data_IF_337269397336
#
_entry.id   IF_337269397336
#
_cell.length_a   1.000
_cell.length_b   1.000
_cell.length_c   1.000
_cell.angle_alpha   90.00
_cell.angle_beta   90.00
_cell.angle_gamma   90.00
#
_symmetry.space_group_name_H-M   'P 1'
#
loop_
_entity.id
_entity.type
_entity.pdbx_description
1 polymer ?
2 non-polymer ?
3 water ?
#
# COMPACT_ATOMS: atom_id res chain seq x y z
N UNK A 2 16.07 7.69 20.90
CA UNK A 2 16.51 8.47 19.72
C UNK A 2 15.36 9.45 19.37
N UNK A 3 14.93 9.41 18.11
CA UNK A 3 14.34 10.54 17.42
C UNK A 3 12.83 10.26 17.29
N UNK A 4 12.04 11.29 17.00
CA UNK A 4 10.62 11.12 16.72
C UNK A 4 10.17 11.89 15.49
N UNK A 5 9.10 11.42 14.86
CA UNK A 5 8.41 12.17 13.84
C UNK A 5 6.94 12.27 14.18
N UNK A 6 6.42 13.47 14.33
CA UNK A 6 5.00 13.62 14.64
C UNK A 6 4.69 12.98 15.99
N UNK A 7 5.63 13.09 16.93
CA UNK A 7 5.48 12.60 18.30
C UNK A 7 5.67 11.09 18.47
N UNK A 8 6.02 10.39 17.39
CA UNK A 8 6.11 8.94 17.38
C UNK A 8 7.57 8.52 17.28
N UNK A 9 7.92 7.47 17.99
CA UNK A 9 9.27 6.95 17.90
C UNK A 9 9.60 6.29 16.56
N UNK A 10 10.88 6.42 16.15
CA UNK A 10 11.45 5.68 15.04
C UNK A 10 12.07 4.40 15.51
N UNK A 11 12.66 4.46 16.69
CA UNK A 11 13.20 3.29 17.34
C UNK A 11 12.33 3.01 18.56
N UNK A 12 12.07 1.74 18.81
CA UNK A 12 11.20 1.37 19.91
C UNK A 12 11.98 1.48 21.22
N UNK A 13 11.43 2.19 22.23
CA UNK A 13 12.00 2.07 23.59
C UNK A 13 12.22 0.63 24.05
N UNK A 14 12.89 0.47 25.18
CA UNK A 14 12.75 -0.75 25.96
C UNK A 14 11.53 -0.55 26.87
N UNK A 15 10.93 -1.65 27.33
CA UNK A 15 9.65 -1.61 28.07
C UNK A 15 8.59 -0.67 27.43
N UNK A 16 8.32 -0.84 26.12
CA UNK A 16 7.03 -0.29 25.70
C UNK A 16 5.93 -1.12 26.36
N UNK A 17 4.79 -0.50 26.71
CA UNK A 17 3.63 -1.33 27.04
C UNK A 17 3.44 -2.42 25.99
N UNK A 18 3.33 -3.68 26.42
CA UNK A 18 2.94 -4.73 25.50
C UNK A 18 1.77 -4.27 24.64
N UNK A 19 1.63 -4.85 23.46
CA UNK A 19 0.44 -4.51 22.65
C UNK A 19 -0.83 -5.00 23.32
N UNK A 20 -1.82 -4.11 23.55
CA UNK A 20 -2.98 -4.47 24.37
C UNK A 20 -3.94 -5.37 23.67
N UNK A 21 -4.66 -6.19 24.43
CA UNK A 21 -5.46 -7.29 23.90
C UNK A 21 -6.58 -6.63 23.10
N UNK A 22 -7.12 -7.26 22.06
CA UNK A 22 -8.25 -6.63 21.39
C UNK A 22 -9.40 -7.59 21.59
N UNK A 23 -10.51 -7.13 22.14
CA UNK A 23 -11.78 -7.88 21.98
C UNK A 23 -12.51 -7.48 20.68
N UNK A 32 -16.75 -2.40 14.21
CA UNK A 32 -16.40 -3.61 14.94
C UNK A 32 -15.07 -4.22 14.45
N UNK A 33 -14.61 -5.22 15.19
CA UNK A 33 -13.26 -5.76 15.09
C UNK A 33 -13.35 -7.27 15.06
N UNK A 34 -12.89 -7.87 13.99
CA UNK A 34 -13.04 -9.29 13.83
C UNK A 34 -11.68 -9.87 13.48
N UNK A 35 -11.44 -11.10 13.92
CA UNK A 35 -10.19 -11.76 13.67
C UNK A 35 -10.22 -12.20 12.22
N UNK A 36 -9.11 -12.00 11.50
CA UNK A 36 -9.05 -12.43 10.10
C UNK A 36 -9.00 -13.95 10.03
N UNK A 37 -9.76 -14.51 9.12
CA UNK A 37 -9.62 -15.92 8.83
C UNK A 37 -8.31 -16.24 8.15
N UNK A 38 -7.97 -17.52 8.20
CA UNK A 38 -6.79 -18.05 7.56
C UNK A 38 -6.80 -17.67 6.09
N UNK A 39 -7.95 -17.87 5.46
CA UNK A 39 -8.10 -17.54 4.04
C UNK A 39 -7.79 -16.05 3.73
N UNK A 40 -8.32 -15.13 4.54
CA UNK A 40 -8.07 -13.70 4.40
C UNK A 40 -6.61 -13.37 4.62
N UNK A 41 -6.00 -13.98 5.62
CA UNK A 41 -4.57 -13.81 5.88
C UNK A 41 -3.75 -14.28 4.68
N UNK A 42 -4.10 -15.43 4.15
CA UNK A 42 -3.39 -15.91 2.98
C UNK A 42 -3.45 -14.91 1.82
N UNK A 43 -4.59 -14.28 1.64
CA UNK A 43 -4.76 -13.41 0.50
C UNK A 43 -3.98 -12.11 0.73
N UNK A 44 -4.02 -11.59 1.96
CA UNK A 44 -3.24 -10.39 2.27
C UNK A 44 -1.76 -10.69 2.11
N UNK A 45 -1.37 -11.90 2.50
CA UNK A 45 0.02 -12.30 2.45
C UNK A 45 0.47 -12.32 1.00
N UNK A 46 -0.39 -12.87 0.14
CA UNK A 46 0.01 -13.10 -1.24
C UNK A 46 0.29 -11.76 -2.01
N UNK A 47 -0.56 -10.78 -1.77
CA UNK A 47 -0.41 -9.44 -2.31
C UNK A 47 0.67 -8.61 -1.62
N UNK A 48 0.96 -8.90 -0.34
CA UNK A 48 2.15 -8.38 0.30
C UNK A 48 3.43 -8.89 -0.33
N UNK A 49 3.38 -10.15 -0.74
CA UNK A 49 4.51 -10.73 -1.40
C UNK A 49 4.75 -10.08 -2.73
N UNK A 50 3.68 -9.86 -3.50
CA UNK A 50 3.83 -9.17 -4.79
C UNK A 50 4.42 -7.76 -4.63
N UNK A 51 3.94 -7.06 -3.63
CA UNK A 51 4.49 -5.78 -3.33
C UNK A 51 5.96 -5.80 -3.01
N UNK A 52 6.39 -6.88 -2.34
CA UNK A 52 7.80 -7.01 -1.98
C UNK A 52 8.72 -7.15 -3.17
N UNK A 53 8.22 -7.72 -4.26
CA UNK A 53 9.05 -7.96 -5.42
C UNK A 53 9.49 -6.64 -6.07
N UNK A 54 8.81 -5.54 -5.75
CA UNK A 54 9.12 -4.30 -6.44
C UNK A 54 10.50 -3.79 -6.03
N UNK A 55 10.98 -4.24 -4.87
CA UNK A 55 12.28 -3.81 -4.38
C UNK A 55 13.39 -4.64 -4.95
N UNK A 56 13.07 -5.69 -5.71
CA UNK A 56 14.09 -6.48 -6.35
C UNK A 56 14.59 -5.81 -7.65
N UNK A 57 15.90 -5.59 -7.74
CA UNK A 57 16.49 -4.95 -8.92
C UNK A 57 16.35 -5.85 -10.14
N UNK A 58 16.36 -7.16 -9.93
CA UNK A 58 16.10 -8.08 -11.03
C UNK A 58 14.72 -7.84 -11.67
N UNK A 59 13.75 -7.36 -10.88
CA UNK A 59 12.41 -7.08 -11.41
C UNK A 59 12.37 -5.70 -12.04
N UNK A 60 12.75 -4.68 -11.26
CA UNK A 60 12.89 -3.35 -11.78
C UNK A 60 14.23 -2.85 -11.34
N UNK A 61 15.13 -2.56 -12.29
CA UNK A 61 14.82 -2.47 -13.74
C UNK A 61 15.23 -3.72 -14.55
N UNK A 62 15.57 -4.81 -13.88
CA UNK A 62 16.04 -6.00 -14.57
C UNK A 62 15.03 -6.60 -15.53
N UNK A 63 13.75 -6.40 -15.24
CA UNK A 63 12.68 -6.86 -16.11
C UNK A 63 12.65 -8.35 -16.26
N UNK A 64 12.96 -9.04 -15.16
CA UNK A 64 12.76 -10.48 -15.12
C UNK A 64 11.83 -10.82 -13.95
N UNK A 65 11.16 -11.97 -14.05
CA UNK A 65 10.29 -12.42 -12.97
C UNK A 65 10.81 -13.77 -12.46
N UNK A 66 11.93 -13.76 -11.76
CA UNK A 66 12.55 -15.00 -11.27
C UNK A 66 13.02 -14.88 -9.82
N UNK A 67 12.58 -13.83 -9.14
CA UNK A 67 13.04 -13.56 -7.81
C UNK A 67 12.38 -14.57 -6.91
N UNK A 68 12.83 -14.67 -5.67
CA UNK A 68 12.26 -15.64 -4.75
C UNK A 68 10.79 -15.43 -4.48
N UNK A 69 10.38 -14.23 -4.04
CA UNK A 69 8.95 -14.03 -3.77
C UNK A 69 8.11 -14.01 -5.05
N UNK A 70 8.75 -13.68 -6.17
CA UNK A 70 8.11 -13.70 -7.48
C UNK A 70 7.53 -15.07 -7.76
N UNK A 71 8.37 -16.10 -7.65
CA UNK A 71 7.95 -17.45 -8.09
C UNK A 71 7.13 -18.15 -7.04
N UNK A 72 7.33 -17.79 -5.79
CA UNK A 72 6.47 -18.25 -4.74
C UNK A 72 5.03 -17.76 -4.91
N UNK A 73 4.80 -16.46 -5.11
CA UNK A 73 3.42 -15.95 -5.08
C UNK A 73 2.76 -15.85 -6.47
N UNK A 74 3.54 -15.69 -7.52
CA UNK A 74 2.98 -15.68 -8.88
C UNK A 74 3.87 -16.49 -9.81
N UNK A 75 3.83 -17.82 -9.65
CA UNK A 75 4.78 -18.67 -10.37
C UNK A 75 4.67 -18.54 -11.87
N UNK A 76 3.47 -18.31 -12.40
CA UNK A 76 3.31 -18.18 -13.84
C UNK A 76 3.31 -16.72 -14.29
N UNK A 77 3.80 -15.82 -13.43
CA UNK A 77 3.79 -14.40 -13.76
C UNK A 77 4.54 -14.06 -15.04
N UNK A 78 3.99 -13.11 -15.79
CA UNK A 78 4.65 -12.47 -16.95
C UNK A 78 4.70 -10.97 -16.79
N UNK A 79 5.89 -10.42 -16.79
CA UNK A 79 6.08 -8.99 -16.69
C UNK A 79 5.66 -8.38 -18.01
N UNK A 80 4.80 -7.38 -17.97
CA UNK A 80 4.35 -6.71 -19.17
C UNK A 80 5.15 -5.42 -19.35
N UNK A 81 5.49 -4.75 -18.26
CA UNK A 81 6.15 -3.47 -18.35
C UNK A 81 6.73 -3.14 -17.00
N UNK A 82 7.89 -2.50 -16.97
CA UNK A 82 8.42 -1.89 -15.74
C UNK A 82 8.69 -0.43 -16.01
N UNK A 83 8.73 0.39 -14.97
CA UNK A 83 8.92 1.84 -15.10
C UNK A 83 9.55 2.46 -13.84
N UNK A 84 10.17 3.61 -14.00
CA UNK A 84 10.91 4.24 -12.95
C UNK A 84 10.81 5.73 -13.17
N UNK A 85 10.48 6.49 -12.13
CA UNK A 85 10.65 7.92 -12.14
C UNK A 85 11.77 8.30 -11.16
N UNK A 86 12.84 8.90 -11.68
CA UNK A 86 14.05 9.13 -10.91
C UNK A 86 13.84 10.09 -9.79
N UNK A 87 13.15 11.18 -10.10
CA UNK A 87 13.05 12.29 -9.13
C UNK A 87 12.71 11.89 -7.69
N UNK A 88 11.84 10.88 -7.52
CA UNK A 88 11.47 10.37 -6.18
C UNK A 88 11.78 8.88 -6.03
N UNK A 89 12.52 8.35 -7.00
CA UNK A 89 12.78 6.90 -7.05
C UNK A 89 11.49 6.08 -6.87
N UNK A 90 10.49 6.42 -7.70
CA UNK A 90 9.24 5.69 -7.77
C UNK A 90 9.35 4.70 -8.91
N UNK A 91 9.08 3.45 -8.61
CA UNK A 91 9.28 2.36 -9.54
C UNK A 91 8.03 1.50 -9.51
N UNK A 92 7.81 0.71 -10.56
CA UNK A 92 6.68 -0.18 -10.59
C UNK A 92 6.69 -1.06 -11.81
N UNK A 93 5.68 -1.90 -11.86
CA UNK A 93 5.52 -2.85 -12.92
C UNK A 93 4.07 -3.25 -13.10
N UNK A 94 3.81 -3.87 -14.25
CA UNK A 94 2.56 -4.50 -14.54
C UNK A 94 2.96 -5.94 -14.82
N UNK A 95 2.17 -6.85 -14.30
CA UNK A 95 2.42 -8.27 -14.39
C UNK A 95 1.07 -8.95 -14.62
N UNK A 96 1.07 -9.99 -15.45
CA UNK A 96 -0.13 -10.77 -15.65
C UNK A 96 0.11 -12.23 -15.24
N UNK A 97 -0.88 -12.76 -14.53
CA UNK A 97 -1.00 -14.19 -14.24
C UNK A 97 -2.26 -14.70 -14.95
N UNK A 98 -2.07 -15.63 -15.86
CA UNK A 98 -3.19 -16.24 -16.50
C UNK A 98 -3.81 -17.24 -15.56
N UNK A 99 -2.99 -17.91 -14.79
CA UNK A 99 -3.47 -18.91 -13.83
C UNK A 99 -4.37 -18.26 -12.79
N UNK A 100 -4.05 -17.08 -12.32
CA UNK A 100 -4.87 -16.42 -11.29
C UNK A 100 -5.84 -15.43 -11.94
N UNK A 101 -5.83 -15.33 -13.26
CA UNK A 101 -6.69 -14.38 -14.02
C UNK A 101 -6.57 -12.99 -13.38
N UNK A 102 -5.37 -12.49 -13.21
CA UNK A 102 -5.14 -11.21 -12.53
C UNK A 102 -4.15 -10.35 -13.30
N UNK A 103 -4.41 -9.08 -13.39
CA UNK A 103 -3.43 -8.11 -13.91
C UNK A 103 -2.93 -7.34 -12.69
N UNK A 104 -1.67 -7.42 -12.39
CA UNK A 104 -1.12 -6.74 -11.20
C UNK A 104 -0.47 -5.42 -11.58
N UNK A 105 -0.77 -4.40 -10.83
CA UNK A 105 -0.13 -3.08 -10.97
C UNK A 105 0.60 -2.90 -9.63
N UNK A 106 1.90 -2.88 -9.64
CA UNK A 106 2.67 -2.82 -8.37
C UNK A 106 3.58 -1.60 -8.33
N UNK A 107 3.67 -0.92 -7.20
CA UNK A 107 4.54 0.26 -7.06
C UNK A 107 5.41 0.21 -5.81
N UNK A 108 6.77 0.89 -5.93
CA UNK A 108 7.36 1.32 -4.65
C UNK A 108 7.77 2.79 -4.77
N UNK A 109 8.20 3.26 -3.71
CA UNK A 109 8.93 4.52 -3.62
C UNK A 109 10.36 4.23 -3.20
N UNK A 110 11.00 5.14 -2.55
CA UNK A 110 12.40 4.96 -2.13
C UNK A 110 12.52 3.88 -1.06
N UNK A 111 13.59 3.11 -1.11
CA UNK A 111 13.94 2.11 -0.10
C UNK A 111 14.75 2.78 1.01
N UNK A 112 14.94 4.09 0.94
CA UNK A 112 15.54 4.80 2.05
C UNK A 112 14.49 5.23 3.09
N UNK A 113 13.96 4.25 3.84
CA UNK A 113 12.71 4.45 4.57
C UNK A 113 12.85 5.47 5.68
N UNK A 114 13.92 5.37 6.45
CA UNK A 114 14.04 6.21 7.62
C UNK A 114 14.19 7.66 7.23
N UNK A 115 15.09 7.97 6.31
CA UNK A 115 15.12 9.36 5.85
C UNK A 115 13.79 9.78 5.21
N UNK A 116 13.18 8.93 4.40
CA UNK A 116 11.92 9.32 3.76
C UNK A 116 10.86 9.75 4.79
N UNK A 117 10.83 9.08 5.93
CA UNK A 117 9.87 9.44 6.98
C UNK A 117 10.31 10.67 7.73
N UNK A 118 11.59 10.70 8.14
CA UNK A 118 12.10 11.85 8.88
C UNK A 118 12.06 13.14 8.04
N UNK A 119 12.26 13.08 6.74
CA UNK A 119 12.29 14.31 5.92
C UNK A 119 10.93 14.67 5.36
N UNK A 120 9.91 13.84 5.61
CA UNK A 120 8.68 13.94 4.82
C UNK A 120 8.13 15.33 5.07
N UNK A 121 7.55 15.97 4.07
CA UNK A 121 6.80 17.21 4.29
C UNK A 121 5.30 16.97 4.01
N UNK A 122 4.47 17.71 4.72
CA UNK A 122 3.04 17.39 4.84
C UNK A 122 2.16 18.19 3.90
N UNK A 123 2.76 19.08 3.13
CA UNK A 123 2.01 19.96 2.24
C UNK A 123 1.06 19.21 1.30
N UNK A 124 -0.15 19.72 1.19
CA UNK A 124 -1.17 19.24 0.28
C UNK A 124 -1.09 19.92 -1.06
N UNK A 125 -1.51 19.21 -2.10
CA UNK A 125 -1.93 19.78 -3.36
C UNK A 125 -3.42 19.42 -3.50
N UNK A 126 -4.19 20.19 -4.27
CA UNK A 126 -5.55 19.84 -4.59
C UNK A 126 -5.62 18.57 -5.38
N UNK A 127 -6.60 17.72 -5.05
CA UNK A 127 -6.89 16.55 -5.81
C UNK A 127 -7.94 16.89 -6.87
N UNK A 128 -7.50 16.99 -8.11
CA UNK A 128 -8.31 17.69 -9.10
C UNK A 128 -9.60 16.94 -9.48
N UNK A 129 -9.62 15.60 -9.36
CA UNK A 129 -10.89 14.92 -9.66
C UNK A 129 -12.03 15.19 -8.69
N UNK A 130 -11.75 15.76 -7.52
CA UNK A 130 -12.75 15.88 -6.47
C UNK A 130 -12.54 17.16 -5.69
N UNK A 131 -13.49 18.09 -5.83
CA UNK A 131 -13.33 19.42 -5.26
C UNK A 131 -13.32 19.30 -3.76
N UNK A 132 -12.40 20.02 -3.13
CA UNK A 132 -12.24 19.97 -1.68
C UNK A 132 -11.28 18.87 -1.20
N UNK A 133 -10.99 17.89 -2.07
CA UNK A 133 -10.12 16.76 -1.69
C UNK A 133 -8.69 17.17 -1.95
N UNK A 134 -7.80 16.79 -1.03
CA UNK A 134 -6.38 17.14 -1.12
C UNK A 134 -5.55 15.89 -0.81
N UNK A 135 -4.44 15.75 -1.54
CA UNK A 135 -3.47 14.68 -1.32
C UNK A 135 -2.07 15.23 -1.18
N UNK A 136 -1.25 14.48 -0.46
CA UNK A 136 0.14 14.83 -0.21
C UNK A 136 0.82 15.23 -1.51
N UNK A 137 1.44 16.41 -1.55
CA UNK A 137 1.92 16.96 -2.83
C UNK A 137 2.99 16.11 -3.49
N UNK A 138 3.88 15.59 -2.66
CA UNK A 138 4.91 14.64 -3.10
C UNK A 138 4.31 13.41 -3.74
N UNK A 139 3.39 12.73 -3.05
CA UNK A 139 2.90 11.49 -3.62
C UNK A 139 2.27 11.77 -4.98
N UNK A 140 1.46 12.83 -5.05
CA UNK A 140 0.74 13.14 -6.28
C UNK A 140 1.66 13.53 -7.44
N UNK A 141 2.75 14.26 -7.17
CA UNK A 141 3.76 14.51 -8.24
C UNK A 141 4.38 13.24 -8.77
N UNK A 142 4.70 12.32 -7.87
CA UNK A 142 5.25 11.04 -8.31
C UNK A 142 4.24 10.29 -9.16
N UNK A 143 2.99 10.30 -8.72
CA UNK A 143 1.96 9.63 -9.47
C UNK A 143 1.88 10.20 -10.88
N UNK A 144 1.85 11.53 -10.98
CA UNK A 144 1.69 12.17 -12.29
C UNK A 144 2.86 11.90 -13.25
N UNK A 145 4.02 11.51 -12.72
CA UNK A 145 5.10 10.98 -13.57
C UNK A 145 4.84 9.56 -14.05
N UNK A 146 4.41 8.68 -13.16
CA UNK A 146 4.35 7.27 -13.55
C UNK A 146 3.06 6.89 -14.28
N UNK A 147 2.02 7.73 -14.15
CA UNK A 147 0.73 7.42 -14.80
C UNK A 147 0.87 7.22 -16.32
N UNK A 148 1.80 7.95 -16.93
CA UNK A 148 2.01 7.87 -18.38
C UNK A 148 2.57 6.51 -18.72
N UNK A 149 3.37 5.95 -17.83
CA UNK A 149 4.02 4.67 -18.10
C UNK A 149 3.03 3.52 -17.95
N UNK A 150 2.22 3.52 -16.90
CA UNK A 150 1.46 2.29 -16.60
C UNK A 150 0.02 2.24 -17.15
N UNK A 151 -0.68 3.37 -17.14
CA UNK A 151 -2.10 3.41 -17.46
C UNK A 151 -2.44 2.80 -18.81
N UNK A 152 -1.69 3.14 -19.89
CA UNK A 152 -2.04 2.56 -21.22
C UNK A 152 -1.87 1.07 -21.23
N UNK A 153 -0.86 0.59 -20.50
CA UNK A 153 -0.57 -0.83 -20.43
C UNK A 153 -1.68 -1.59 -19.69
N UNK A 154 -2.26 -1.01 -18.63
CA UNK A 154 -3.38 -1.74 -17.96
C UNK A 154 -4.62 -1.84 -18.89
N UNK A 155 -4.88 -0.72 -19.59
CA UNK A 155 -5.93 -0.69 -20.64
C UNK A 155 -5.75 -1.74 -21.69
N UNK A 156 -4.50 -1.92 -22.08
CA UNK A 156 -4.17 -2.86 -23.15
C UNK A 156 -4.32 -4.33 -22.74
N UNK A 157 -3.86 -4.64 -21.53
CA UNK A 157 -4.01 -5.99 -20.98
C UNK A 157 -5.48 -6.35 -20.71
N UNK A 158 -6.23 -5.39 -20.19
CA UNK A 158 -7.62 -5.61 -19.90
C UNK A 158 -8.42 -5.81 -21.18
N UNK A 159 -8.10 -5.03 -22.23
CA UNK A 159 -8.65 -5.34 -23.57
C UNK A 159 -8.36 -6.75 -24.02
N UNK A 160 -7.13 -7.20 -23.82
CA UNK A 160 -6.77 -8.54 -24.24
C UNK A 160 -7.29 -9.66 -23.32
N UNK A 161 -7.60 -9.31 -22.07
CA UNK A 161 -7.99 -10.29 -21.05
C UNK A 161 -9.13 -9.72 -20.22
N UNK A 162 -10.33 -9.63 -20.83
CA UNK A 162 -11.26 -8.66 -20.25
C UNK A 162 -12.00 -9.21 -19.07
N UNK A 163 -11.88 -10.51 -18.86
CA UNK A 163 -12.43 -11.21 -17.70
C UNK A 163 -11.47 -11.20 -16.49
N UNK A 164 -10.27 -10.66 -16.61
CA UNK A 164 -9.32 -10.73 -15.50
C UNK A 164 -9.59 -9.62 -14.48
N UNK A 165 -9.24 -9.83 -13.22
CA UNK A 165 -9.34 -8.73 -12.28
C UNK A 165 -8.02 -7.97 -12.18
N UNK A 166 -8.09 -6.72 -11.76
CA UNK A 166 -6.93 -5.90 -11.56
C UNK A 166 -6.69 -5.68 -10.07
N UNK A 167 -5.49 -6.04 -9.63
CA UNK A 167 -5.04 -5.87 -8.25
C UNK A 167 -3.95 -4.82 -8.25
N UNK A 168 -4.13 -3.75 -7.48
CA UNK A 168 -3.10 -2.74 -7.39
C UNK A 168 -2.47 -2.85 -5.98
N UNK A 169 -1.15 -3.06 -5.90
CA UNK A 169 -0.51 -3.32 -4.61
C UNK A 169 0.79 -2.54 -4.43
N UNK A 170 1.05 -2.13 -3.18
CA UNK A 170 2.32 -1.52 -2.83
C UNK A 170 2.58 -1.52 -1.35
N UNK A 171 3.87 -1.46 -1.01
CA UNK A 171 4.38 -1.26 0.35
C UNK A 171 4.73 0.20 0.51
N UNK A 172 4.53 0.76 1.70
CA UNK A 172 5.16 2.02 2.02
C UNK A 172 4.70 3.11 1.04
N UNK A 173 5.59 3.99 0.60
CA UNK A 173 5.19 5.07 -0.35
C UNK A 173 4.61 4.45 -1.60
N UNK A 174 4.96 3.21 -1.87
CA UNK A 174 4.36 2.50 -2.99
C UNK A 174 2.87 2.25 -2.80
N UNK A 175 2.48 2.15 -1.53
CA UNK A 175 1.06 1.98 -1.19
C UNK A 175 0.28 3.24 -1.51
N UNK A 176 0.92 4.40 -1.33
CA UNK A 176 0.31 5.65 -1.72
C UNK A 176 0.07 5.69 -3.21
N UNK A 177 1.04 5.26 -4.01
CA UNK A 177 0.85 5.16 -5.45
C UNK A 177 -0.25 4.19 -5.82
N UNK A 178 -0.32 3.07 -5.09
CA UNK A 178 -1.36 2.07 -5.34
C UNK A 178 -2.76 2.68 -5.23
N UNK A 179 -2.99 3.42 -4.15
CA UNK A 179 -4.31 3.98 -3.88
C UNK A 179 -4.65 5.04 -4.96
N UNK A 180 -3.65 5.86 -5.31
CA UNK A 180 -3.86 6.89 -6.34
C UNK A 180 -4.09 6.26 -7.71
N UNK A 181 -3.40 5.17 -7.97
CA UNK A 181 -3.64 4.45 -9.19
C UNK A 181 -5.04 3.86 -9.20
N UNK A 182 -5.43 3.26 -8.08
CA UNK A 182 -6.73 2.62 -8.03
C UNK A 182 -7.86 3.64 -8.26
N UNK A 183 -7.76 4.80 -7.63
CA UNK A 183 -8.73 5.87 -7.86
C UNK A 183 -8.76 6.42 -9.32
N UNK A 184 -7.59 6.47 -9.96
CA UNK A 184 -7.48 6.90 -11.38
C UNK A 184 -8.08 5.87 -12.33
N UNK A 185 -7.74 4.61 -12.11
CA UNK A 185 -8.38 3.55 -12.85
C UNK A 185 -9.91 3.59 -12.70
N UNK A 186 -10.40 3.73 -11.47
CA UNK A 186 -11.84 3.85 -11.28
C UNK A 186 -12.38 5.04 -12.10
N UNK A 187 -11.68 6.15 -12.07
CA UNK A 187 -12.17 7.39 -12.70
C UNK A 187 -12.15 7.26 -14.21
N UNK A 188 -11.15 6.62 -14.80
CA UNK A 188 -10.92 6.77 -16.22
C UNK A 188 -10.96 5.51 -17.00
N UNK A 189 -11.02 4.37 -16.32
CA UNK A 189 -11.13 3.11 -17.04
C UNK A 189 -12.48 2.51 -16.67
N UNK A 190 -13.43 2.67 -17.57
CA UNK A 190 -14.83 2.42 -17.21
C UNK A 190 -15.09 0.92 -17.16
N UNK A 191 -14.24 0.09 -17.75
CA UNK A 191 -14.40 -1.34 -17.60
C UNK A 191 -14.10 -1.87 -16.17
N UNK A 192 -13.56 -1.02 -15.31
CA UNK A 192 -13.21 -1.44 -13.95
C UNK A 192 -14.22 -0.85 -12.98
N UNK A 193 -14.49 -1.61 -11.91
CA UNK A 193 -15.45 -1.23 -10.86
C UNK A 193 -15.11 -2.04 -9.60
N UNK A 194 -15.97 -1.97 -8.56
CA UNK A 194 -15.74 -2.75 -7.35
C UNK A 194 -15.79 -4.23 -7.58
N UNK A 195 -16.35 -4.65 -8.72
CA UNK A 195 -16.38 -6.08 -9.03
C UNK A 195 -15.05 -6.61 -9.44
N UNK A 196 -14.20 -5.78 -10.07
CA UNK A 196 -13.01 -6.34 -10.70
C UNK A 196 -11.75 -5.54 -10.45
N UNK A 197 -11.81 -4.59 -9.51
CA UNK A 197 -10.65 -3.80 -9.14
C UNK A 197 -10.56 -3.75 -7.61
N UNK A 198 -9.34 -3.84 -7.11
CA UNK A 198 -9.09 -3.92 -5.67
C UNK A 198 -7.70 -3.32 -5.41
N UNK A 199 -7.50 -2.77 -4.23
CA UNK A 199 -6.26 -2.14 -3.84
C UNK A 199 -5.79 -2.79 -2.52
N UNK A 200 -4.55 -3.25 -2.52
CA UNK A 200 -3.94 -3.81 -1.30
C UNK A 200 -2.64 -3.15 -1.00
N UNK A 201 -2.48 -2.82 0.27
CA UNK A 201 -1.25 -2.19 0.71
C UNK A 201 -0.72 -2.78 2.04
N UNK A 202 0.57 -2.57 2.27
CA UNK A 202 1.28 -2.91 3.50
C UNK A 202 2.11 -1.71 3.90
N UNK A 203 1.90 -1.20 5.12
CA UNK A 203 2.61 -0.03 5.61
C UNK A 203 2.36 1.27 4.84
N UNK A 204 1.14 1.45 4.37
CA UNK A 204 0.73 2.66 3.65
C UNK A 204 0.62 3.89 4.57
N UNK A 205 1.33 4.97 4.21
CA UNK A 205 1.08 6.22 4.94
C UNK A 205 -0.31 6.81 4.64
N UNK A 206 -0.72 7.78 5.44
CA UNK A 206 -1.88 8.59 5.07
C UNK A 206 -1.54 9.32 3.76
N UNK A 207 -2.56 9.40 2.90
CA UNK A 207 -2.39 9.92 1.56
C UNK A 207 -3.09 11.24 1.29
N UNK A 208 -4.29 11.45 1.84
CA UNK A 208 -5.03 12.68 1.62
C UNK A 208 -5.82 13.15 2.82
N UNK A 209 -6.65 14.19 2.62
CA UNK A 209 -7.48 14.77 3.68
C UNK A 209 -8.83 14.06 3.88
N UNK A 210 -9.62 14.57 4.82
CA UNK A 210 -10.93 13.96 5.13
C UNK A 210 -11.76 13.74 3.89
N UNK A 211 -11.85 14.78 3.06
CA UNK A 211 -12.71 14.68 1.87
C UNK A 211 -12.20 13.66 0.85
N UNK A 212 -10.87 13.53 0.76
CA UNK A 212 -10.28 12.53 -0.10
C UNK A 212 -10.67 11.12 0.39
N UNK A 213 -10.57 10.92 1.69
CA UNK A 213 -10.89 9.66 2.35
C UNK A 213 -12.37 9.30 2.17
N UNK A 214 -13.26 10.27 2.32
CA UNK A 214 -14.68 10.01 2.08
C UNK A 214 -14.93 9.65 0.64
N UNK A 215 -14.23 10.33 -0.27
CA UNK A 215 -14.35 10.00 -1.68
C UNK A 215 -13.92 8.55 -1.94
N UNK A 216 -12.75 8.20 -1.44
CA UNK A 216 -12.25 6.85 -1.69
C UNK A 216 -13.28 5.79 -1.25
N UNK A 217 -13.81 6.00 -0.05
CA UNK A 217 -14.87 5.13 0.50
C UNK A 217 -16.14 5.10 -0.36
N UNK A 218 -16.46 6.24 -0.99
CA UNK A 218 -17.65 6.35 -1.83
C UNK A 218 -17.55 5.57 -3.09
N UNK A 219 -16.33 5.27 -3.54
CA UNK A 219 -16.18 4.55 -4.80
C UNK A 219 -16.56 3.11 -4.66
N UNK A 220 -16.49 2.58 -3.44
CA UNK A 220 -16.71 1.12 -3.25
C UNK A 220 -15.57 0.24 -3.75
N UNK A 221 -14.49 0.83 -4.28
CA UNK A 221 -13.30 0.02 -4.60
C UNK A 221 -12.66 -0.50 -3.29
N UNK A 222 -12.54 -1.82 -3.13
CA UNK A 222 -11.98 -2.34 -1.88
C UNK A 222 -10.52 -1.89 -1.71
N UNK A 223 -10.27 -1.18 -0.62
CA UNK A 223 -8.94 -0.71 -0.29
C UNK A 223 -8.52 -1.35 1.04
N UNK A 224 -7.51 -2.21 0.97
CA UNK A 224 -7.06 -2.95 2.15
C UNK A 224 -5.76 -2.36 2.66
N UNK A 225 -5.76 -1.93 3.92
CA UNK A 225 -4.54 -1.43 4.54
C UNK A 225 -4.06 -2.41 5.63
N UNK A 226 -3.07 -3.20 5.28
CA UNK A 226 -2.40 -4.06 6.25
C UNK A 226 -1.29 -3.31 6.98
N UNK A 227 -1.33 -3.40 8.30
CA UNK A 227 -0.35 -2.79 9.15
C UNK A 227 0.28 -3.74 10.16
N UNK A 228 1.61 -3.76 10.14
CA UNK A 228 2.43 -4.70 10.89
C UNK A 228 2.85 -4.14 12.22
N UNK A 229 2.22 -4.71 13.24
CA UNK A 229 2.47 -4.35 14.62
C UNK A 229 2.62 -2.86 14.84
N UNK A 230 3.83 -2.40 15.18
CA UNK A 230 4.06 -1.02 15.58
C UNK A 230 4.63 -0.13 14.45
N UNK A 231 4.55 -0.59 13.21
CA UNK A 231 5.05 0.16 12.04
C UNK A 231 4.63 1.61 12.10
N UNK A 232 5.62 2.51 12.12
CA UNK A 232 5.32 3.95 12.17
C UNK A 232 4.59 4.49 10.95
N UNK A 233 4.81 3.89 9.80
CA UNK A 233 4.50 4.61 8.57
C UNK A 233 2.98 4.89 8.39
N UNK A 234 2.12 3.96 8.83
CA UNK A 234 0.70 4.24 8.69
C UNK A 234 0.19 5.33 9.61
N UNK A 235 1.07 5.83 10.45
CA UNK A 235 0.73 6.89 11.37
C UNK A 235 1.32 8.23 10.97
N UNK A 236 1.81 8.34 9.74
CA UNK A 236 2.22 9.65 9.21
C UNK A 236 1.61 9.79 7.81
N UNK A 237 1.47 11.01 7.32
CA UNK A 237 1.53 12.25 8.07
C UNK A 237 0.46 12.31 9.15
N UNK A 238 0.49 13.34 9.99
CA UNK A 238 -0.41 13.33 11.15
C UNK A 238 -1.84 13.66 10.80
N UNK A 239 -2.78 12.98 11.44
CA UNK A 239 -4.17 13.45 11.42
C UNK A 239 -4.33 14.94 11.73
N UNK A 240 -3.60 15.45 12.71
CA UNK A 240 -3.73 16.87 13.11
C UNK A 240 -3.44 17.84 11.98
N UNK A 241 -2.75 17.39 10.93
CA UNK A 241 -2.55 18.22 9.76
C UNK A 241 -3.70 18.12 8.75
N UNK A 242 -4.68 17.24 9.00
CA UNK A 242 -5.83 17.09 8.09
C UNK A 242 -5.94 15.76 7.34
N UNK A 243 -4.97 14.88 7.54
CA UNK A 243 -4.90 13.63 6.80
C UNK A 243 -5.85 12.62 7.47
N UNK A 244 -6.36 11.70 6.66
CA UNK A 244 -7.27 10.66 7.18
C UNK A 244 -7.21 9.42 6.31
N UNK A 245 -7.05 8.24 6.93
CA UNK A 245 -7.10 6.96 6.18
C UNK A 245 -8.56 6.55 5.89
N UNK A 246 -8.88 6.31 4.63
CA UNK A 246 -9.95 5.41 4.27
C UNK A 246 -9.46 3.97 4.22
N UNK A 247 -10.33 3.06 3.83
CA UNK A 247 -9.95 1.66 3.72
C UNK A 247 -10.14 0.92 5.04
N UNK A 248 -10.00 -0.38 4.93
CA UNK A 248 -10.20 -1.30 6.02
C UNK A 248 -8.83 -1.80 6.52
N UNK A 249 -8.51 -1.46 7.78
CA UNK A 249 -7.24 -1.85 8.40
C UNK A 249 -7.22 -3.34 8.84
N UNK A 250 -6.25 -4.10 8.34
CA UNK A 250 -5.94 -5.41 8.84
C UNK A 250 -4.61 -5.35 9.60
N UNK A 251 -4.67 -5.51 10.92
CA UNK A 251 -3.53 -5.23 11.81
C UNK A 251 -2.91 -6.55 12.30
N UNK A 252 -1.68 -6.82 11.86
CA UNK A 252 -0.92 -7.98 12.28
C UNK A 252 -0.39 -7.73 13.68
N UNK A 253 -1.00 -8.37 14.65
CA UNK A 253 -0.55 -8.22 16.04
C UNK A 253 0.50 -9.27 16.35
N UNK A 254 0.31 -10.49 15.87
CA UNK A 254 1.33 -11.53 16.01
C UNK A 254 0.97 -12.64 15.07
N UNK A 255 1.88 -13.02 14.19
CA UNK A 255 1.59 -14.17 13.36
C UNK A 255 1.75 -15.49 14.12
N UNK A 256 1.20 -16.57 13.59
CA UNK A 256 0.54 -16.56 12.27
C UNK A 256 -0.96 -16.23 12.27
N UNK A 257 -1.62 -16.17 13.43
CA UNK A 257 -3.08 -16.14 13.42
C UNK A 257 -3.70 -14.87 14.01
N UNK A 258 -2.93 -14.11 14.79
CA UNK A 258 -3.53 -12.95 15.45
C UNK A 258 -3.42 -11.74 14.53
N UNK A 259 -4.25 -11.73 13.47
CA UNK A 259 -4.42 -10.57 12.59
C UNK A 259 -5.84 -10.02 12.76
N UNK A 260 -5.98 -8.80 13.22
CA UNK A 260 -7.30 -8.25 13.54
C UNK A 260 -7.76 -7.29 12.44
N UNK A 261 -9.02 -7.44 12.02
CA UNK A 261 -9.66 -6.54 11.07
C UNK A 261 -10.59 -5.54 11.74
N UNK A 262 -10.23 -4.27 11.64
CA UNK A 262 -11.15 -3.22 12.00
C UNK A 262 -11.98 -2.91 10.75
N UNK A 263 -13.23 -3.40 10.74
CA UNK A 263 -14.02 -3.49 9.51
C UNK A 263 -14.54 -2.12 9.03
N UNK A 264 -14.51 -1.12 9.87
CA UNK A 264 -14.90 0.22 9.48
C UNK A 264 -14.01 0.77 8.35
N UNK A 265 -14.52 1.69 7.53
CA UNK A 265 -13.77 2.18 6.37
C UNK A 265 -13.12 3.58 6.59
N UNK A 266 -13.13 4.02 7.84
CA UNK A 266 -12.42 5.20 8.30
C UNK A 266 -11.63 4.77 9.51
N UNK A 267 -10.37 5.21 9.58
CA UNK A 267 -9.50 4.67 10.60
C UNK A 267 -10.11 4.77 11.99
N UNK A 268 -9.81 3.79 12.83
CA UNK A 268 -10.39 3.69 14.19
C UNK A 268 -9.28 3.69 15.25
N UNK A 269 -9.70 3.70 16.50
CA UNK A 269 -8.80 3.70 17.64
C UNK A 269 -8.44 2.29 18.05
N UNK A 270 -9.10 1.30 17.44
CA UNK A 270 -9.02 -0.05 17.95
C UNK A 270 -7.96 -0.93 17.33
N UNK A 271 -7.42 -0.58 16.16
CA UNK A 271 -6.36 -1.39 15.57
C UNK A 271 -5.01 -0.73 15.86
N UNK A 272 -4.17 -0.52 14.86
CA UNK A 272 -2.79 -0.05 15.15
C UNK A 272 -2.68 1.33 15.80
N UNK A 273 -3.69 2.19 15.65
CA UNK A 273 -3.64 3.48 16.33
C UNK A 273 -3.62 3.33 17.85
N UNK A 274 -3.98 2.15 18.32
CA UNK A 274 -3.93 1.84 19.77
C UNK A 274 -2.51 1.70 20.31
N UNK A 275 -1.47 1.51 19.48
CA UNK A 275 -0.10 1.47 19.99
C UNK A 275 0.71 2.79 19.89
N UNK A 276 0.09 3.83 19.36
CA UNK A 276 0.72 5.13 19.22
C UNK A 276 0.94 5.71 20.62
N UNK A 277 2.11 6.24 20.96
CA UNK A 277 3.17 6.68 20.02
C UNK A 277 4.39 5.77 20.04
N UNK A 278 4.19 4.56 20.50
CA UNK A 278 5.28 3.61 20.60
C UNK A 278 5.37 2.84 19.31
N UNK A 279 5.95 3.48 18.30
CA UNK A 279 6.05 2.94 16.94
C UNK A 279 7.49 2.66 16.59
N UNK A 280 7.74 2.12 15.40
CA UNK A 280 9.11 1.86 14.98
C UNK A 280 9.18 1.80 13.45
N UNK A 281 10.34 2.16 12.89
CA UNK A 281 10.58 1.98 11.47
C UNK A 281 10.94 0.52 11.24
N UNK A 282 11.49 -0.14 12.25
CA UNK A 282 11.91 -1.53 12.05
C UNK A 282 10.68 -2.37 11.70
N UNK A 283 9.54 -2.09 12.35
CA UNK A 283 8.33 -2.88 12.06
C UNK A 283 7.79 -2.67 10.63
N UNK A 284 8.27 -1.65 9.91
CA UNK A 284 7.84 -1.38 8.51
C UNK A 284 8.36 -2.42 7.54
N UNK A 285 9.39 -3.17 7.99
CA UNK A 285 10.26 -3.92 7.08
C UNK A 285 9.91 -5.38 6.86
N UNK A 286 8.93 -5.88 7.62
CA UNK A 286 8.52 -7.27 7.53
C UNK A 286 7.00 -7.37 7.69
N UNK A 287 6.35 -8.00 6.72
CA UNK A 287 4.91 -8.22 6.73
C UNK A 287 4.72 -9.69 6.41
N UNK A 288 4.08 -10.40 7.36
CA UNK A 288 3.78 -11.82 7.25
C UNK A 288 5.04 -12.65 7.05
N UNK A 289 6.12 -12.25 7.70
CA UNK A 289 7.45 -12.84 7.48
C UNK A 289 8.13 -12.46 6.19
N UNK A 290 7.49 -11.67 5.34
CA UNK A 290 8.11 -11.24 4.04
C UNK A 290 8.86 -9.92 4.20
N UNK A 291 10.13 -9.92 3.83
CA UNK A 291 10.94 -8.71 3.87
C UNK A 291 10.46 -7.71 2.81
N UNK A 292 10.13 -6.53 3.29
CA UNK A 292 9.66 -5.43 2.46
C UNK A 292 10.71 -4.32 2.48
N UNK A 293 11.42 -4.21 1.37
CA UNK A 293 12.31 -3.09 1.18
C UNK A 293 13.66 -3.52 0.65
N UNK A 294 14.04 -4.78 0.85
CA UNK A 294 15.36 -5.25 0.43
C UNK A 294 15.38 -6.51 -0.39
N UNK A 295 14.22 -7.00 -0.83
CA UNK A 295 14.20 -8.21 -1.64
C UNK A 295 14.94 -9.38 -0.96
N UNK A 296 14.83 -9.52 0.36
CA UNK A 296 15.49 -10.62 1.09
C UNK A 296 14.60 -11.85 1.14
X LIG B 1 -12.36 -9.67 2.29
X LIG B 1 -11.48 -8.58 2.70
X LIG B 1 -11.60 -10.81 1.80
X LIG B 1 -13.17 -10.05 3.44
X LIG B 1 -13.25 -9.21 1.22
X LIG C 1 5.33 -10.98 10.91
X LIG C 1 6.50 -10.75 10.04
X LIG C 1 5.67 -10.49 12.26
X LIG C 1 5.01 -12.41 10.95
X LIG C 1 4.18 -10.23 10.35
X LIG D 1 -15.89 16.61 7.97
X LIG D 1 -14.53 16.50 7.38
X LIG D 1 -15.86 17.23 9.32
X LIG D 1 -16.69 17.44 7.05
X LIG D 1 -16.59 15.30 8.08
#
# INVERSE_FOLDING_TARGET
DTETVGGMTLDLPENPPPIPATSTAPSSDSGEVVTATAAQIKELTNYAGVAATAYCRSVVPGTKWDCKQCLKYVPDGKLIKTFTSLLTDTNGFILRSDAQKTIYVTFRGTNSFRSAITDMVFTFTDYSPVKGAKVHAGFLSSYNQVVKDYFPVVQDQLTAYPDYKVIVTGHSLGGAQALLAGMDLYQREKRLSPKNLSIYTVGCPRVGNNAFAYYVDSTGIPFHRTVHKRDIVPHVPPQAFGYLHPGVESWIKEDPADVQICTSNIETKQCSNSIVPFTSIADHLTYFGINEGSCLGSSHHHHHH
SO4 S O1 O2 O3 O4
SO4 S O1 O2 O3 O4
SO4 S O1 O2 O3 O4
#
